data_IF_596176471574
#
_entry.id   IF_596176471574
#
_cell.length_a   1.000
_cell.length_b   1.000
_cell.length_c   1.000
_cell.angle_alpha   90.00
_cell.angle_beta   90.00
_cell.angle_gamma   90.00
#
_symmetry.space_group_name_H-M   'P 1'
#
loop_
_entity.id
_entity.type
_entity.pdbx_description
1 polymer ?
#
# COMPACT_ATOMS: atom_id res chain seq x y z
N UNK A 1 -31.65 44.96 19.07
CA UNK A 1 -30.69 44.39 20.13
C UNK A 1 -31.53 44.34 21.25
N UNK A 2 -31.55 43.06 22.06
CA UNK A 2 -32.17 42.66 23.04
C UNK A 2 -32.16 43.56 24.41
N UNK A 3 -30.58 44.16 24.00
CA UNK A 3 -29.97 44.95 25.59
C UNK A 3 -29.15 46.02 25.06
N UNK A 4 -29.19 47.00 25.87
CA UNK A 4 -27.64 48.00 26.05
C UNK A 4 -26.44 47.66 26.05
N UNK A 5 -25.40 47.75 25.20
CA UNK A 5 -23.75 47.42 25.61
C UNK A 5 -23.50 48.27 26.53
N UNK A 6 -23.49 47.81 27.69
CA UNK A 6 -23.03 48.89 29.01
C UNK A 6 -21.80 48.37 29.48
N UNK A 7 -21.42 46.88 29.68
CA UNK A 7 -20.08 46.35 30.14
C UNK A 7 -19.21 46.94 29.25
N UNK A 8 -17.89 46.89 29.82
CA UNK A 8 -16.69 47.34 29.71
C UNK A 8 -15.96 45.82 28.72
N UNK A 9 -16.55 44.88 28.98
CA UNK A 9 -15.94 43.73 28.52
C UNK A 9 -16.29 43.65 27.01
N UNK A 10 -17.11 44.12 26.37
CA UNK A 10 -17.52 44.03 25.25
C UNK A 10 -16.39 44.70 24.31
N UNK A 11 -15.56 45.95 24.44
CA UNK A 11 -14.43 46.07 23.81
C UNK A 11 -13.22 44.96 23.93
N UNK A 12 -12.71 44.45 24.94
CA UNK A 12 -12.13 43.13 25.08
C UNK A 12 -11.95 42.23 24.11
N UNK A 13 -13.52 41.66 24.37
CA UNK A 13 -14.00 40.13 23.49
C UNK A 13 -14.50 40.53 22.11
N UNK A 14 -14.75 41.63 21.46
CA UNK A 14 -14.67 42.55 20.10
C UNK A 14 -13.49 42.62 19.53
N UNK A 15 -12.57 42.74 20.24
CA UNK A 15 -10.85 42.68 19.79
C UNK A 15 -9.99 41.54 19.32
N UNK A 16 -10.71 40.46 19.72
CA UNK A 16 -10.15 39.18 19.39
C UNK A 16 -10.14 38.88 18.02
N UNK A 17 -8.85 38.89 17.76
CA UNK A 17 -8.28 38.75 16.20
C UNK A 17 -9.53 37.80 15.28
N UNK A 18 -9.98 36.66 15.88
CA UNK A 18 -11.66 36.19 14.76
C UNK A 18 -12.36 37.00 14.42
N UNK A 19 -12.91 37.78 15.22
CA UNK A 19 -13.89 38.94 15.20
C UNK A 19 -13.24 40.82 13.96
N UNK A 20 -12.17 40.29 13.88
CA UNK A 20 -11.38 40.88 12.93
C UNK A 20 -11.54 40.37 11.23
N UNK A 21 -10.70 39.20 11.88
CA UNK A 21 -11.03 37.89 10.64
C UNK A 21 -12.05 38.01 9.44
N UNK A 22 -13.07 37.46 11.18
CA UNK A 22 -14.66 37.07 10.68
C UNK A 22 -15.55 38.04 11.13
N UNK A 23 -16.18 39.52 10.46
CA UNK A 23 -16.83 40.58 11.28
C UNK A 23 -18.09 39.91 11.53
N UNK A 24 -18.33 40.29 13.10
CA UNK A 24 -20.30 39.33 13.32
C UNK A 24 -20.74 40.90 13.96
N UNK A 25 -22.21 40.14 13.40
CA UNK A 25 -23.12 41.38 13.99
C UNK A 25 -24.43 40.47 14.45
N UNK A 26 -24.46 39.45 15.50
CA UNK A 26 -25.63 39.00 15.79
C UNK A 26 -26.66 39.27 16.27
N UNK A 27 -27.74 39.14 15.98
CA UNK A 27 -28.90 40.09 16.50
C UNK A 27 -29.28 39.30 17.95
N UNK A 28 -29.15 38.32 18.66
CA UNK A 28 -29.08 38.11 19.67
C UNK A 28 -30.35 37.91 20.16
N UNK A 29 -31.78 37.93 19.08
CA UNK A 29 -33.27 37.93 19.88
C UNK A 29 -33.33 37.08 20.93
N UNK A 30 -33.22 35.66 20.71
CA UNK A 30 -33.51 34.31 21.61
C UNK A 30 -33.33 35.07 22.79
N UNK A 31 -31.98 35.89 23.16
CA UNK A 31 -32.38 36.81 24.77
C UNK A 31 -33.15 37.20 25.20
N UNK A 32 -34.36 37.83 24.72
CA UNK A 32 -35.28 38.22 25.19
C UNK A 32 -36.63 37.25 25.66
N UNK A 33 -35.99 36.25 26.23
CA UNK A 33 -36.75 35.28 26.90
C UNK A 33 -35.74 35.19 28.41
N UNK A 34 -34.58 35.76 28.21
CA UNK A 34 -34.22 35.92 29.50
C UNK A 34 -34.61 37.36 30.03
N UNK A 35 -33.85 37.31 31.70
CA UNK A 35 -34.24 38.27 32.06
C UNK A 35 -33.35 39.26 32.30
N UNK A 36 -33.47 41.08 31.54
CA UNK A 36 -32.71 41.85 31.50
C UNK A 36 -31.80 42.00 31.58
N UNK A 37 -31.60 41.90 33.42
CA UNK A 37 -29.69 41.44 34.02
C UNK A 37 -28.93 40.57 33.62
N UNK A 38 -29.41 39.81 32.40
CA UNK A 38 -28.46 38.47 32.33
C UNK A 38 -28.29 38.71 30.58
N UNK A 39 -29.12 39.62 29.84
CA UNK A 39 -29.03 39.27 28.61
C UNK A 39 -27.82 40.07 28.11
N UNK A 40 -26.89 40.76 28.38
CA UNK A 40 -25.63 41.17 27.98
C UNK A 40 -24.61 40.30 28.66
N UNK A 41 -24.73 39.66 29.67
CA UNK A 41 -23.98 38.43 30.09
C UNK A 41 -23.84 37.17 28.76
N UNK A 42 -24.92 36.82 28.84
CA UNK A 42 -25.23 35.95 27.68
C UNK A 42 -24.60 36.07 26.59
N UNK A 43 -24.88 37.52 26.03
CA UNK A 43 -24.67 37.84 24.50
C UNK A 43 -23.07 37.86 24.63
N UNK A 44 -22.17 38.12 25.73
CA UNK A 44 -20.91 38.24 25.99
C UNK A 44 -20.66 37.11 25.41
N UNK A 45 -21.29 35.97 26.49
CA UNK A 45 -20.74 34.69 26.37
C UNK A 45 -21.01 33.66 25.05
N UNK A 46 -22.04 34.12 24.55
CA UNK A 46 -22.00 33.99 22.96
C UNK A 46 -20.98 34.26 22.21
N UNK A 47 -20.70 35.44 22.49
CA UNK A 47 -19.34 35.75 21.48
C UNK A 47 -17.98 35.55 21.17
N UNK A 48 -17.52 34.95 22.77
CA UNK A 48 -16.70 34.29 23.37
C UNK A 48 -16.69 32.76 22.87
N UNK A 49 -17.72 32.26 22.82
CA UNK A 49 -18.26 30.49 22.72
C UNK A 49 -17.99 30.03 20.63
N UNK A 50 -17.87 31.53 20.19
CA UNK A 50 -18.26 31.71 18.65
C UNK A 50 -16.36 31.82 18.29
N UNK A 51 -15.86 32.49 19.16
CA UNK A 51 -14.54 32.88 19.00
C UNK A 51 -13.84 31.16 20.02
N UNK A 52 -14.27 30.98 20.38
CA UNK A 52 -13.52 29.24 21.35
C UNK A 52 -13.94 28.61 20.03
N UNK A 53 -14.79 28.24 19.11
CA UNK A 53 -15.56 27.18 18.28
C UNK A 53 -14.16 27.40 17.16
N UNK A 54 -14.41 28.94 16.96
CA UNK A 54 -13.49 29.21 15.46
C UNK A 54 -11.86 28.36 15.98
N UNK A 55 -11.60 28.30 17.26
CA UNK A 55 -9.86 28.57 17.81
C UNK A 55 -10.00 26.61 17.23
N UNK A 56 -10.74 26.38 18.31
CA UNK A 56 -10.99 24.52 17.93
C UNK A 56 -11.26 24.23 16.89
N UNK A 57 -11.71 24.90 15.97
CA UNK A 57 -12.15 24.33 14.63
C UNK A 57 -10.56 24.09 13.63
N UNK A 58 -9.84 25.09 14.13
CA UNK A 58 -8.38 25.74 13.59
C UNK A 58 -7.38 24.32 13.63
N UNK A 59 -7.57 23.72 14.89
CA UNK A 59 -7.21 22.75 15.79
C UNK A 59 -7.01 21.68 15.09
N UNK A 60 -8.23 20.80 14.88
CA UNK A 60 -8.40 19.65 14.34
C UNK A 60 -8.22 19.37 13.28
N UNK A 61 -7.75 17.87 13.41
CA UNK A 61 -6.72 17.11 12.57
C UNK A 61 -7.05 16.08 12.28
N UNK A 62 -7.21 14.81 11.50
CA UNK A 62 -7.33 13.81 10.72
C UNK A 62 -7.70 12.61 11.99
N UNK A 63 -6.65 12.84 12.75
CA UNK A 63 -7.06 11.96 13.87
C UNK A 63 -7.46 12.26 15.17
N UNK A 64 -7.96 13.54 15.07
CA UNK A 64 -9.12 13.91 15.89
C UNK A 64 -10.34 13.07 16.23
N UNK A 65 -11.06 13.01 17.30
CA UNK A 65 -12.13 12.23 17.66
C UNK A 65 -13.63 12.69 16.61
N UNK A 66 -14.43 12.39 16.81
CA UNK A 66 -15.66 12.44 15.74
C UNK A 66 -16.26 13.32 16.29
N UNK A 67 -16.68 13.38 17.82
CA UNK A 67 -17.27 13.56 19.02
C UNK A 67 -17.02 15.25 18.70
N UNK A 68 -15.65 15.84 19.00
CA UNK A 68 -15.14 16.74 18.63
C UNK A 68 -15.76 17.63 17.23
N UNK A 69 -15.74 16.97 16.10
CA UNK A 69 -16.51 17.69 15.19
C UNK A 69 -17.93 17.97 15.29
N UNK A 70 -18.67 16.85 16.10
CA UNK A 70 -19.98 17.23 16.12
C UNK A 70 -20.32 18.03 17.24
N UNK A 71 -19.46 18.07 18.48
CA UNK A 71 -19.72 18.96 19.44
C UNK A 71 -19.44 20.49 18.91
N UNK A 72 -18.35 20.83 18.07
CA UNK A 72 -18.77 21.96 17.12
C UNK A 72 -19.36 22.63 16.01
N UNK A 73 -20.41 21.62 15.82
CA UNK A 73 -21.21 21.81 14.39
C UNK A 73 -22.36 22.07 15.90
N UNK A 74 -22.51 21.82 16.42
CA UNK A 74 -23.74 22.06 17.30
C UNK A 74 -23.49 23.23 18.11
N UNK A 75 -22.84 23.53 18.66
CA UNK A 75 -21.94 25.46 19.19
C UNK A 75 -22.46 25.56 18.09
N UNK A 76 -21.99 25.37 16.74
CA UNK A 76 -21.93 26.43 15.53
C UNK A 76 -23.95 26.82 15.07
N UNK A 77 -24.95 25.57 15.33
CA UNK A 77 -25.71 25.62 15.45
C UNK A 77 -26.53 26.47 16.43
N UNK A 78 -26.39 26.32 17.62
CA UNK A 78 -26.87 27.26 18.59
C UNK A 78 -26.48 28.60 18.15
N UNK A 79 -25.60 28.93 18.01
CA UNK A 79 -24.73 30.28 17.78
C UNK A 79 -25.66 30.91 16.33
N UNK A 80 -25.70 29.94 15.26
CA UNK A 80 -26.78 30.34 14.35
C UNK A 80 -28.33 30.71 14.75
N UNK A 81 -28.66 30.39 15.80
CA UNK A 81 -29.86 31.09 16.55
C UNK A 81 -30.00 32.16 16.59
N UNK A 82 -28.71 32.72 17.44
CA UNK A 82 -28.52 34.24 18.11
C UNK A 82 -28.04 34.72 16.78
N UNK A 83 -27.96 34.61 15.37
CA UNK A 83 -27.66 35.40 14.72
C UNK A 83 -26.11 35.47 14.16
N UNK A 84 -25.61 34.90 14.72
CA UNK A 84 -23.77 34.94 14.16
C UNK A 84 -23.95 34.25 12.73
N UNK A 85 -23.07 34.57 11.78
CA UNK A 85 -22.54 33.52 10.48
C UNK A 85 -21.86 32.42 10.53
N UNK A 86 -22.51 31.23 10.72
CA UNK A 86 -21.72 30.25 10.82
C UNK A 86 -21.08 29.68 9.73
N UNK A 87 -21.66 29.89 8.73
CA UNK A 87 -21.67 29.34 7.02
C UNK A 87 -19.60 28.74 6.83
N UNK A 88 -19.16 29.60 7.13
CA UNK A 88 -17.95 29.65 6.52
C UNK A 88 -16.78 28.31 7.53
N UNK A 89 -17.39 28.68 8.77
CA UNK A 89 -17.13 27.36 9.59
C UNK A 89 -17.60 26.05 9.26
N UNK A 90 -18.80 25.90 9.61
CA UNK A 90 -19.54 24.79 9.15
C UNK A 90 -19.21 23.81 8.08
N UNK A 91 -18.64 24.82 6.83
CA UNK A 91 -18.36 24.06 4.99
C UNK A 91 -16.95 24.06 6.01
N UNK A 92 -15.90 24.84 6.89
CA UNK A 92 -14.82 23.85 7.19
C UNK A 92 -14.76 22.74 7.57
N UNK A 93 -15.75 22.34 8.90
CA UNK A 93 -15.69 21.31 9.35
C UNK A 93 -16.13 20.17 8.77
N UNK A 94 -17.48 20.23 7.72
CA UNK A 94 -18.15 19.32 6.73
C UNK A 94 -16.70 19.06 5.81
N UNK A 95 -15.96 19.64 5.41
CA UNK A 95 -14.75 19.62 4.25
C UNK A 95 -13.68 18.72 5.33
N UNK A 96 -13.32 18.79 6.34
CA UNK A 96 -12.65 17.87 7.47
C UNK A 96 -13.04 16.98 7.44
N UNK A 97 -14.51 16.59 7.94
CA UNK A 97 -15.03 15.48 7.94
C UNK A 97 -14.69 14.54 6.35
N UNK A 98 -14.93 15.56 5.43
CA UNK A 98 -15.33 14.36 4.15
C UNK A 98 -13.62 14.00 3.97
N UNK A 99 -12.91 15.07 4.16
CA UNK A 99 -11.44 13.95 3.95
C UNK A 99 -10.82 13.20 5.10
N UNK A 100 -11.49 12.85 6.41
CA UNK A 100 -11.13 12.23 7.28
C UNK A 100 -11.69 11.07 7.08
N UNK A 101 -12.92 11.04 6.01
CA UNK A 101 -13.91 9.75 5.67
C UNK A 101 -12.51 9.03 4.89
N UNK A 102 -12.25 10.08 3.15
CA UNK A 102 -11.27 9.54 2.51
C UNK A 102 -10.13 9.04 3.03
N UNK A 103 -9.42 9.80 3.94
CA UNK A 103 -8.22 9.37 4.84
C UNK A 103 -8.14 8.03 5.52
N UNK A 104 -9.59 7.59 6.11
CA UNK A 104 -10.27 5.73 6.45
C UNK A 104 -10.17 4.89 5.23
N UNK A 105 -10.69 5.51 4.49
CA UNK A 105 -10.50 4.54 3.16
C UNK A 105 -9.75 4.01 2.34
N UNK A 106 -8.43 5.35 2.34
CA UNK A 106 -7.09 5.17 1.53
C UNK A 106 -6.66 4.11 2.81
N UNK A 107 -6.57 4.14 3.57
CA UNK A 107 -6.09 3.40 4.90
C UNK A 107 -6.32 1.86 4.86
N UNK A 108 -7.86 1.71 4.76
CA UNK A 108 -8.16 0.26 4.36
C UNK A 108 -7.88 -0.56 3.45
N UNK A 109 -7.29 0.64 2.19
CA UNK A 109 -6.71 0.18 0.33
C UNK A 109 -5.53 -0.55 0.55
N UNK A 110 -4.13 0.64 1.69
CA UNK A 110 -3.39 0.16 1.35
C UNK A 110 -2.82 -0.92 2.50
N UNK A 111 -3.58 -1.35 3.17
CA UNK A 111 -3.78 -2.53 4.15
C UNK A 111 -3.71 -3.65 3.26
N UNK A 112 -4.99 -3.67 2.31
CA UNK A 112 -5.37 -4.58 1.23
C UNK A 112 -3.71 -4.98 0.44
N UNK A 113 -3.40 -3.74 0.01
CA UNK A 113 -2.71 -4.11 -1.06
C UNK A 113 -1.15 -4.25 -0.62
N UNK A 114 -1.15 -4.08 1.28
CA UNK A 114 0.16 -4.74 1.66
C UNK A 114 0.07 -6.13 1.71
N UNK A 115 -1.02 -6.73 1.91
CA UNK A 115 -1.49 -8.02 2.19
C UNK A 115 -1.28 -8.42 0.92
N UNK A 116 -1.41 -8.34 -0.22
CA UNK A 116 -1.29 -8.87 -1.67
C UNK A 116 -0.22 -8.87 -2.04
N UNK A 117 1.05 -8.13 -1.20
CA UNK A 117 2.53 -7.86 -1.53
C UNK A 117 2.55 -9.20 -0.71
N UNK A 118 2.68 -8.93 0.37
CA UNK A 118 2.89 -10.23 1.37
C UNK A 118 2.77 -11.15 0.33
N UNK A 119 1.67 -11.78 0.01
CA UNK A 119 1.19 -12.89 -0.43
C UNK A 119 2.09 -13.38 -1.49
N UNK A 120 2.20 -12.03 -2.76
CA UNK A 120 2.89 -12.74 -4.19
C UNK A 120 4.38 -12.50 -3.23
N UNK A 121 4.78 -12.19 -2.60
CA UNK A 121 6.03 -12.42 -2.27
C UNK A 121 7.06 -13.73 -1.64
N UNK A 122 5.55 -14.03 -0.74
CA UNK A 122 5.84 -15.32 0.06
C UNK A 122 5.90 -16.18 -1.59
N UNK A 123 4.84 -16.47 -2.21
CA UNK A 123 4.28 -17.03 -3.50
C UNK A 123 5.66 -16.66 -4.67
N UNK A 124 6.42 -15.73 -4.68
CA UNK A 124 8.00 -16.01 -5.60
C UNK A 124 8.68 -16.78 -4.79
N UNK A 125 8.96 -16.06 -3.31
CA UNK A 125 10.24 -17.20 -2.58
C UNK A 125 10.27 -19.01 -3.07
N UNK A 126 8.65 -19.67 -2.95
CA UNK A 126 8.54 -20.89 -3.07
C UNK A 126 8.74 -20.92 -4.53
N UNK A 127 8.38 -20.41 -5.66
CA UNK A 127 9.41 -20.01 -6.80
C UNK A 127 10.56 -20.65 -6.92
N UNK A 128 11.18 -19.57 -6.20
CA UNK A 128 12.60 -19.38 -6.35
C UNK A 128 13.48 -20.80 -6.31
N UNK A 129 12.97 -21.18 -4.56
CA UNK A 129 13.35 -22.56 -4.44
C UNK A 129 13.27 -23.96 -5.33
N UNK A 130 11.91 -23.76 -5.40
CA UNK A 130 11.63 -24.41 -7.42
C UNK A 130 12.78 -24.50 -8.10
N UNK A 131 12.72 -23.06 -8.70
CA UNK A 131 14.48 -23.13 -9.41
C UNK A 131 15.32 -23.37 -9.34
N UNK A 132 15.78 -23.14 -7.72
CA UNK A 132 16.80 -23.82 -7.26
C UNK A 132 16.97 -25.22 -7.12
N UNK A 133 15.68 -26.13 -7.20
CA UNK A 133 15.85 -27.17 -7.65
C UNK A 133 15.40 -27.97 -8.27
N UNK A 134 15.38 -27.18 -9.25
CA UNK A 134 15.05 -27.39 -11.09
C UNK A 134 16.80 -27.69 -11.77
N UNK A 135 17.10 -26.40 -11.02
CA UNK A 135 18.69 -26.30 -11.44
C UNK A 135 19.52 -26.72 -10.91
N UNK A 136 19.37 -27.95 -9.82
CA UNK A 136 20.40 -28.53 -9.31
C UNK A 136 20.37 -30.20 -9.89
N UNK A 137 18.78 -29.94 -10.32
CA UNK A 137 18.73 -31.66 -10.97
C UNK A 137 19.25 -31.55 -12.69
N UNK A 138 19.48 -30.04 -13.03
CA UNK A 138 19.54 -30.04 -14.23
C UNK A 138 21.27 -30.23 -14.06
N UNK A 139 22.16 -29.54 -13.47
CA UNK A 139 23.53 -29.99 -13.45
C UNK A 139 23.58 -31.61 -12.88
N UNK A 140 22.83 -32.11 -12.24
CA UNK A 140 23.16 -33.75 -12.00
C UNK A 140 22.92 -34.15 -13.16
N UNK A 141 22.14 -34.48 -14.27
CA UNK A 141 21.54 -34.83 -15.51
C UNK A 141 22.81 -34.57 -16.51
N UNK A 142 23.17 -33.27 -16.56
CA UNK A 142 24.53 -32.94 -17.21
C UNK A 142 25.50 -33.72 -16.76
N UNK A 143 26.24 -33.57 -15.52
CA UNK A 143 27.04 -34.31 -15.17
C UNK A 143 26.85 -35.45 -15.62
N UNK A 144 25.99 -36.43 -15.46
CA UNK A 144 25.07 -37.92 -15.69
C UNK A 144 25.97 -38.05 -17.45
N UNK A 145 25.10 -36.87 -18.23
CA UNK A 145 25.20 -36.81 -20.08
C UNK A 145 26.65 -37.27 -20.26
N UNK A 146 27.72 -36.34 -19.64
CA UNK A 146 28.82 -36.03 -19.55
C UNK A 146 29.68 -37.87 -19.80
N UNK A 147 29.69 -38.30 -18.23
CA UNK A 147 29.78 -39.36 -18.15
C UNK A 147 29.53 -40.70 -19.08
N UNK A 148 28.47 -40.55 -19.40
CA UNK A 148 27.74 -41.32 -20.49
C UNK A 148 28.41 -41.40 -21.73
N UNK A 149 28.60 -40.54 -22.08
CA UNK A 149 29.39 -39.80 -23.59
C UNK A 149 31.06 -40.20 -23.61
N UNK A 150 31.63 -39.72 -22.27
CA UNK A 150 33.19 -40.70 -22.44
C UNK A 150 32.94 -41.99 -22.21
N UNK A 151 32.06 -42.58 -21.92
CA UNK A 151 32.09 -44.14 -22.02
C UNK A 151 31.60 -44.35 -23.09
N UNK A 152 30.50 -44.24 -24.05
CA UNK A 152 30.04 -44.78 -25.13
C UNK A 152 31.68 -44.22 -26.43
N UNK A 153 32.41 -43.24 -25.67
CA UNK A 153 33.45 -43.01 -26.82
C UNK A 153 34.44 -44.07 -26.46
N UNK A 154 34.27 -44.63 -25.09
CA UNK A 154 35.65 -45.44 -25.39
C UNK A 154 34.63 -46.98 -25.77
N UNK A 155 33.54 -47.43 -25.67
CA UNK A 155 33.15 -48.28 -26.57
C UNK A 155 33.37 -48.37 -28.17
N UNK A 156 33.03 -47.00 -28.15
CA UNK A 156 33.40 -47.12 -29.98
C UNK A 156 34.57 -47.45 -30.33
N UNK A 157 35.85 -46.70 -29.52
CA UNK A 157 37.31 -47.33 -29.81
C UNK A 157 37.68 -48.49 -29.66
N UNK A 158 36.71 -49.48 -28.55
CA UNK A 158 37.01 -50.97 -28.12
C UNK A 158 36.75 -51.26 -29.61
N UNK A 159 35.26 -51.16 -30.00
CA UNK A 159 34.59 -52.15 -31.36
C UNK A 159 35.66 -51.43 -32.57
N UNK A 160 36.16 -50.53 -32.70
CA UNK A 160 36.60 -50.21 -34.08
C UNK A 160 38.19 -51.29 -34.15
N UNK A 161 39.09 -50.99 -32.68
CA UNK A 161 40.03 -52.05 -32.86
C UNK A 161 39.26 -53.37 -32.80
N UNK A 162 38.60 -53.45 -32.72
CA UNK A 162 37.96 -55.29 -32.82
C UNK A 162 37.40 -55.48 -34.26
N UNK A 163 37.03 -54.53 -34.81
CA UNK A 163 36.53 -54.02 -36.45
C UNK A 163 37.58 -54.43 -37.17
N UNK A 164 38.76 -54.14 -36.76
CA UNK A 164 40.57 -54.14 -37.52
C UNK A 164 40.86 -54.96 -36.92
N UNK A 165 40.88 -56.21 -36.16
CA UNK A 165 41.72 -57.61 -36.20
C UNK A 165 40.47 -58.07 -36.76
N UNK A 166 39.66 -58.21 -36.66
CA UNK A 166 38.59 -59.39 -37.26
C UNK A 166 39.08 -59.18 -38.60
N UNK A 167 38.86 -57.84 -39.24
CA UNK A 167 39.74 -57.98 -40.62
C UNK A 167 40.97 -58.76 -41.03
N UNK A 168 41.73 -58.39 -40.15
CA UNK A 168 42.61 -58.99 -40.40
C UNK A 168 43.19 -60.63 -40.29
N UNK A 169 41.86 -60.97 -39.37
CA UNK A 169 41.86 -62.43 -39.59
C UNK A 169 40.80 -62.56 -40.53
N UNK A 170 39.87 -62.08 -41.21
CA UNK A 170 39.72 -62.11 -42.01
C UNK A 170 40.43 -62.52 -43.36
N UNK A 171 41.63 -61.67 -43.56
CA UNK A 171 42.54 -61.38 -44.42
C UNK A 171 43.66 -63.36 -44.94
N UNK A 172 43.92 -63.20 -43.43
CA UNK A 172 44.66 -64.70 -43.01
C UNK A 172 43.92 -65.83 -43.83
N UNK A 173 42.52 -65.60 -42.83
CA UNK A 173 41.84 -66.80 -43.80
C UNK A 173 42.07 -66.81 -44.87
N UNK A 174 41.48 -66.42 -45.52
CA UNK A 174 41.41 -65.81 -47.40
C UNK A 174 42.81 -66.00 -47.34
N UNK A 175 43.83 -65.72 -47.30
CA UNK A 175 45.08 -66.24 -48.10
C UNK A 175 45.51 -67.73 -47.63
N UNK A 176 45.15 -68.22 -46.72
CA UNK A 176 45.25 -69.69 -45.95
C UNK A 176 44.41 -70.59 -46.84
N UNK A 177 43.35 -70.40 -47.22
CA UNK A 177 42.24 -71.01 -48.04
C UNK A 177 43.19 -70.85 -49.85
N UNK A 178 43.36 -70.32 -50.12
CA UNK A 178 44.33 -69.67 -51.28
C UNK A 178 45.38 -70.40 -52.02
N UNK A 179 46.32 -70.29 -50.22
CA UNK A 179 47.67 -71.63 -50.33
C UNK A 179 47.35 -72.96 -50.45
N UNK A 180 46.13 -73.36 -49.54
CA UNK A 180 45.38 -74.65 -49.43
C UNK A 180 45.31 -75.22 -50.95
N UNK A 181 44.06 -74.64 -51.60
CA UNK A 181 43.81 -74.53 -53.45
C UNK A 181 45.28 -74.79 -54.01
N UNK A 182 46.10 -73.93 -53.85
CA UNK A 182 47.28 -73.84 -54.84
C UNK A 182 47.92 -75.25 -54.74
N UNK A 183 48.08 -75.45 -53.08
CA UNK A 183 49.08 -76.91 -52.74
C UNK A 183 48.09 -78.27 -53.41
N UNK A 184 47.02 -77.93 -53.57
CA UNK A 184 46.09 -79.13 -53.54
C UNK A 184 46.18 -79.75 -55.13
N UNK A 185 46.24 -78.62 -55.97
CA UNK A 185 45.97 -78.50 -57.53
C UNK A 185 47.47 -78.92 -58.10
N UNK A 186 48.64 -79.13 -57.28
CA UNK A 186 49.82 -79.66 -58.15
C UNK A 186 49.90 -80.72 -58.29
N UNK A 187 50.09 -81.43 -59.44
CA UNK A 187 50.28 -82.92 -59.86
C UNK A 187 51.40 -84.08 -59.18
#
# INVERSE_FOLDING_TARGET
MPFVKGSPVWRMVESLEVFRIMPQKPHFQPLFKCKELEREGFAIGQMVKFAEVVERTSKLRGYSPFDVFYSCLEALADLKMHGFDVEVVVCRINDLLLNKERLAQLQNQAKEVDIQIAELTHERSNLEEDIEAIDKKIRELEAKRALAMSMKERKDSEIFDLQTRASAISAHISKACHDFASLSGAP
#
